data_IF_016636903800
#
_entry.id   IF_016636903800
#
_cell.length_a   1.000
_cell.length_b   1.000
_cell.length_c   1.000
_cell.angle_alpha   90.00
_cell.angle_beta   90.00
_cell.angle_gamma   90.00
#
_symmetry.space_group_name_H-M   'P 1'
#
loop_
_entity.id
_entity.type
_entity.pdbx_description
1 polymer ?
#
# COMPACT_ATOMS: atom_id res chain seq x y z
N UNK A 1 5.48 -19.60 25.45
CA UNK A 1 5.64 -19.09 23.85
C UNK A 1 4.76 -17.88 24.69
N UNK A 2 4.75 -16.56 23.57
CA UNK A 2 4.25 -15.22 23.61
C UNK A 2 3.28 -16.00 23.00
N UNK A 3 2.00 -15.13 23.62
CA UNK A 3 0.59 -15.26 23.02
C UNK A 3 0.58 -14.12 21.92
N UNK A 4 0.38 -14.75 21.00
CA UNK A 4 -0.16 -14.20 19.62
C UNK A 4 -1.68 -14.13 18.93
N UNK A 5 -1.82 -13.04 18.29
CA UNK A 5 -3.17 -12.67 17.60
C UNK A 5 -2.96 -12.96 16.54
N UNK A 6 -4.06 -12.93 15.70
CA UNK A 6 -4.37 -13.31 14.31
C UNK A 6 -5.11 -12.60 14.08
N UNK A 7 -5.44 -12.14 12.89
CA UNK A 7 -6.33 -10.98 12.06
C UNK A 7 -5.95 -11.32 10.87
N UNK A 8 -7.18 -11.24 10.03
CA UNK A 8 -7.08 -12.14 9.09
C UNK A 8 -8.50 -11.38 8.56
N UNK A 9 -7.88 -10.58 6.90
CA UNK A 9 -8.96 -9.79 6.30
C UNK A 9 -8.88 -10.18 4.28
N UNK A 10 -10.19 -10.74 4.35
CA UNK A 10 -10.52 -11.10 2.96
C UNK A 10 -10.53 -9.94 1.95
N UNK A 11 -10.36 -9.42 0.78
CA UNK A 11 -10.42 -9.23 -0.41
C UNK A 11 -10.62 -9.03 -1.77
N UNK A 12 -11.46 -8.49 -2.66
CA UNK A 12 -11.56 -8.68 -4.21
C UNK A 12 -10.69 -7.31 -4.84
N UNK A 13 -9.36 -8.25 -5.88
CA UNK A 13 -9.23 -7.06 -6.67
C UNK A 13 -10.25 -7.17 -8.18
N UNK A 14 -10.95 -6.04 -8.57
CA UNK A 14 -11.43 -6.12 -9.44
C UNK A 14 -10.25 -5.90 -10.52
N UNK A 15 -9.84 -6.49 -11.55
CA UNK A 15 -8.88 -6.30 -12.72
C UNK A 15 -10.15 -6.37 -13.70
N UNK A 16 -10.29 -4.55 -13.51
CA UNK A 16 -10.93 -4.27 -15.28
C UNK A 16 -10.52 -5.08 -16.24
N UNK A 17 -11.04 -6.38 -16.72
CA UNK A 17 -11.08 -6.64 -18.08
C UNK A 17 -11.52 -5.82 -18.72
N UNK A 18 -10.75 -5.24 -19.91
CA UNK A 18 -11.30 -4.30 -21.00
C UNK A 18 -11.97 -5.52 -22.43
N UNK A 19 -12.86 -5.85 -21.51
CA UNK A 19 -14.08 -6.38 -22.83
C UNK A 19 -14.45 -5.42 -23.35
N UNK A 20 -13.44 -5.23 -24.15
CA UNK A 20 -14.43 -3.98 -25.36
C UNK A 20 -12.74 -3.40 -26.49
N UNK A 21 -12.10 -4.59 -26.24
CA UNK A 21 -9.94 -4.57 -26.99
C UNK A 21 -10.16 -4.44 -28.41
N UNK A 22 -11.25 -5.72 -28.79
CA UNK A 22 -11.20 -5.63 -30.48
C UNK A 22 -11.77 -4.76 -31.31
N UNK A 23 -12.01 -3.70 -30.91
CA UNK A 23 -12.86 -2.95 -32.01
C UNK A 23 -12.31 -1.28 -31.79
N UNK A 24 -11.81 -0.94 -30.64
CA UNK A 24 -11.27 0.10 -29.90
C UNK A 24 -9.58 0.25 -29.90
N UNK A 25 -9.38 -1.34 -29.70
CA UNK A 25 -8.22 -1.43 -30.57
C UNK A 25 -7.22 -1.50 -31.77
N UNK A 26 -8.35 -1.76 -32.87
CA UNK A 26 -8.69 -2.12 -34.23
C UNK A 26 -8.88 -0.09 -34.63
N UNK A 27 -9.54 0.72 -34.46
CA UNK A 27 -9.45 2.06 -34.66
C UNK A 27 -8.42 2.63 -34.16
N UNK A 28 -7.48 2.51 -32.89
CA UNK A 28 -6.67 3.60 -31.97
C UNK A 28 -5.06 2.58 -33.18
N UNK A 29 -5.14 1.39 -33.57
CA UNK A 29 -4.21 1.36 -34.16
C UNK A 29 -4.01 2.00 -35.70
N UNK A 30 -5.14 2.65 -36.16
CA UNK A 30 -5.54 3.55 -37.48
C UNK A 30 -5.15 4.84 -37.27
N UNK A 31 -5.44 4.93 -36.03
CA UNK A 31 -5.14 6.65 -35.78
C UNK A 31 -3.63 6.70 -35.12
N UNK A 32 -3.11 6.11 -35.39
CA UNK A 32 -1.66 6.01 -34.46
C UNK A 32 -1.74 5.99 -32.73
N UNK A 33 -2.57 5.85 -32.27
CA UNK A 33 -2.57 5.65 -31.15
C UNK A 33 -1.49 4.58 -30.57
N UNK A 34 -0.42 4.42 -30.37
CA UNK A 34 0.02 2.94 -29.30
C UNK A 34 -0.68 3.28 -28.23
N UNK A 35 -1.26 2.16 -28.03
CA UNK A 35 -1.87 1.61 -27.24
C UNK A 35 -1.10 1.11 -26.58
N UNK A 36 0.28 0.81 -26.56
CA UNK A 36 1.25 -0.49 -26.03
C UNK A 36 1.68 -0.61 -24.61
N UNK A 37 1.38 1.44 -24.42
CA UNK A 37 1.58 1.23 -23.15
C UNK A 37 0.50 1.04 -22.46
N UNK A 38 -0.70 0.88 -23.05
CA UNK A 38 -1.94 0.69 -22.25
C UNK A 38 -2.07 -0.66 -22.18
N UNK A 39 -1.97 -1.46 -23.22
CA UNK A 39 -2.39 -3.18 -22.90
C UNK A 39 -1.43 -4.21 -22.14
N UNK A 40 -0.39 -3.17 -21.61
CA UNK A 40 0.51 -3.99 -19.88
C UNK A 40 -1.04 -4.23 -19.18
N UNK A 41 -1.77 -5.56 -19.85
CA UNK A 41 -2.91 -6.31 -18.84
C UNK A 41 -2.28 -6.48 -17.24
N UNK A 42 -1.77 -5.65 -17.05
CA UNK A 42 -1.47 -6.05 -15.09
C UNK A 42 -1.64 -3.98 -14.71
N UNK A 43 -2.65 -3.64 -13.64
CA UNK A 43 -2.80 -2.77 -13.23
C UNK A 43 -2.15 -3.20 -11.59
N UNK A 44 -1.54 -1.72 -11.54
CA UNK A 44 -0.44 -2.00 -10.05
C UNK A 44 -1.24 -3.01 -9.03
N UNK A 45 -2.02 -3.05 -9.26
CA UNK A 45 -3.03 -4.36 -8.08
C UNK A 45 -3.87 -5.44 -9.25
N UNK A 46 -2.74 -5.45 -10.20
CA UNK A 46 -3.73 -7.09 -11.05
C UNK A 46 -2.33 -8.08 -10.80
N UNK A 47 -3.18 -9.16 -10.32
CA UNK A 47 -2.68 -10.55 -9.75
C UNK A 47 -1.81 -10.31 -8.99
N UNK A 48 -0.52 -10.60 -8.92
CA UNK A 48 0.57 -11.20 -7.69
C UNK A 48 1.03 -9.61 -7.41
N UNK A 49 0.58 -8.21 -8.27
CA UNK A 49 1.13 -7.56 -7.93
C UNK A 49 0.85 -6.47 -6.37
N UNK A 50 -0.75 -7.04 -6.48
CA UNK A 50 -1.17 -6.48 -5.23
C UNK A 50 -0.41 -7.15 -4.06
N UNK A 51 -0.08 -8.47 -4.07
CA UNK A 51 0.64 -9.22 -2.94
C UNK A 51 2.04 -8.34 -2.59
N UNK A 52 3.11 -8.33 -3.53
CA UNK A 52 4.10 -7.13 -3.32
C UNK A 52 3.69 -5.63 -2.93
N UNK A 53 3.13 -5.00 -3.19
CA UNK A 53 2.42 -3.87 -3.16
C UNK A 53 2.29 -3.82 -1.23
N UNK A 54 0.81 -4.73 -1.17
CA UNK A 54 0.65 -5.11 0.47
C UNK A 54 2.22 -5.13 1.33
N UNK A 55 3.04 -5.71 1.08
CA UNK A 55 3.80 -6.27 1.74
C UNK A 55 5.33 -5.04 1.59
N UNK A 56 5.10 -4.22 0.49
CA UNK A 56 6.18 -3.52 0.11
C UNK A 56 6.85 -1.96 1.39
N UNK A 57 7.82 -2.05 1.97
CA UNK A 57 7.98 -0.87 3.14
C UNK A 57 7.27 0.07 2.69
N UNK A 58 7.13 0.57 1.80
CA UNK A 58 6.44 2.00 1.80
C UNK A 58 4.61 1.28 2.33
N UNK A 59 3.86 0.30 1.68
CA UNK A 59 2.60 0.61 2.37
C UNK A 59 2.99 -0.04 3.92
N UNK A 60 3.70 -0.57 4.41
CA UNK A 60 4.28 -0.99 5.63
C UNK A 60 4.16 0.40 6.61
N UNK A 61 5.33 1.53 5.97
CA UNK A 61 5.63 2.62 6.97
C UNK A 61 4.52 3.36 7.05
N UNK A 62 3.66 3.51 5.64
CA UNK A 62 2.73 4.30 5.88
C UNK A 62 1.71 4.00 6.44
N UNK A 63 1.17 2.65 6.72
CA UNK A 63 0.36 2.06 7.88
C UNK A 63 0.58 2.32 9.60
N UNK A 64 1.61 1.89 9.65
CA UNK A 64 2.23 2.30 10.88
C UNK A 64 2.98 3.78 11.27
N UNK A 65 2.14 4.76 10.66
CA UNK A 65 2.92 6.51 11.23
C UNK A 65 1.08 6.86 10.88
N UNK A 66 0.10 6.26 10.82
CA UNK A 66 -0.77 6.44 10.70
C UNK A 66 -1.62 6.42 12.28
N UNK A 67 -2.79 6.87 12.97
CA UNK A 67 -2.82 6.82 13.96
C UNK A 67 -3.51 5.51 14.73
N UNK A 68 -3.36 4.85 15.47
CA UNK A 68 -4.25 3.42 16.77
C UNK A 68 -4.98 3.96 16.65
N UNK A 69 -6.21 4.81 16.79
CA UNK A 69 -7.35 5.13 17.15
C UNK A 69 -7.74 5.93 16.52
N UNK A 70 -9.10 6.18 16.33
CA UNK A 70 -9.44 7.42 15.42
C UNK A 70 -9.63 8.81 16.11
N UNK A 71 -9.45 9.12 17.53
CA UNK A 71 -8.49 10.27 18.15
C UNK A 71 -7.38 10.57 18.39
N UNK A 72 -6.17 9.00 18.45
CA UNK A 72 -5.19 8.79 19.57
C UNK A 72 -4.47 9.68 18.35
N UNK A 73 -3.48 10.32 19.51
CA UNK A 73 -2.35 11.03 18.90
C UNK A 73 -0.94 9.85 18.86
N UNK A 74 -1.48 8.56 19.13
CA UNK A 74 0.04 7.64 19.53
C UNK A 74 -0.28 6.83 18.13
N UNK A 75 0.98 6.53 17.30
CA UNK A 75 0.89 5.68 16.00
C UNK A 75 0.57 4.61 15.83
N UNK A 76 0.36 3.75 14.95
CA UNK A 76 0.57 2.22 15.05
C UNK A 76 1.93 1.90 15.49
N UNK A 77 2.86 2.09 14.72
CA UNK A 77 3.98 2.29 15.19
C UNK A 77 4.86 1.95 16.79
N UNK A 78 4.14 3.32 17.60
CA UNK A 78 4.45 3.68 18.51
C UNK A 78 4.11 2.33 20.00
N UNK A 79 2.35 1.73 18.86
CA UNK A 79 1.35 0.96 19.93
C UNK A 79 2.51 -0.53 19.60
N UNK A 80 3.07 -0.91 18.31
CA UNK A 80 3.58 -1.97 18.30
C UNK A 80 4.76 -2.12 18.64
N UNK A 81 5.64 -0.92 19.09
CA UNK A 81 7.03 -1.09 19.65
C UNK A 81 7.20 -1.18 21.41
N UNK A 82 5.64 -0.46 22.12
CA UNK A 82 4.98 -0.77 23.53
C UNK A 82 4.69 -2.18 23.81
N UNK A 83 3.93 -2.69 22.76
CA UNK A 83 3.50 -4.17 22.93
C UNK A 83 4.87 -4.87 22.74
N UNK A 84 5.43 -5.25 21.63
CA UNK A 84 6.53 -5.79 21.61
C UNK A 84 7.80 -5.64 22.70
N UNK A 85 7.52 -4.62 23.94
CA UNK A 85 8.40 -4.45 24.46
C UNK A 85 9.58 -3.65 23.77
N UNK A 86 9.17 -3.34 23.29
CA UNK A 86 11.23 -2.81 21.97
C UNK A 86 11.45 -1.23 22.43
N UNK A 87 9.93 -0.48 22.33
CA UNK A 87 10.43 1.16 22.75
C UNK A 87 11.34 1.35 23.67
N UNK A 88 11.29 0.48 25.42
CA UNK A 88 11.88 0.32 26.68
C UNK A 88 13.14 -0.08 26.50
N UNK A 89 13.47 -1.32 25.42
CA UNK A 89 14.17 -2.00 25.06
C UNK A 89 16.10 -1.27 24.62
N UNK A 90 14.83 -0.37 23.82
CA UNK A 90 15.73 0.28 22.52
C UNK A 90 16.26 1.64 23.08
N UNK A 91 14.84 2.85 24.24
CA UNK A 91 15.13 3.69 25.32
C UNK A 91 16.51 2.77 26.25
N UNK A 92 16.42 1.85 26.88
CA UNK A 92 18.07 1.80 27.40
C UNK A 92 19.25 1.80 27.02
N UNK A 93 18.88 1.18 25.42
CA UNK A 93 19.98 0.98 24.50
C UNK A 93 21.03 1.94 24.26
N UNK A 94 19.65 2.88 23.27
CA UNK A 94 20.26 3.73 22.48
C UNK A 94 19.82 5.34 22.52
N UNK A 95 18.86 5.57 23.64
CA UNK A 95 18.11 6.60 24.40
C UNK A 95 17.96 7.07 25.69
N UNK A 96 19.68 6.86 26.25
CA UNK A 96 19.11 7.07 27.36
C UNK A 96 18.74 6.73 28.49
N UNK A 97 17.87 5.61 28.26
CA UNK A 97 16.53 4.97 29.10
C UNK A 97 15.23 5.98 28.74
N UNK A 98 15.45 6.99 27.53
CA UNK A 98 14.06 6.96 27.62
C UNK A 98 13.48 6.20 26.47
N UNK A 99 12.07 5.72 26.53
CA UNK A 99 11.22 5.42 25.53
C UNK A 99 11.25 5.89 24.52
N UNK A 100 11.98 5.11 22.82
CA UNK A 100 11.92 5.54 21.78
C UNK A 100 10.07 5.66 21.39
N UNK A 101 9.85 6.43 20.28
CA UNK A 101 8.86 7.03 20.05
C UNK A 101 8.82 7.26 18.49
N UNK A 102 7.35 6.71 18.05
CA UNK A 102 7.40 7.63 16.67
C UNK A 102 5.98 8.36 15.95
N UNK A 103 6.33 9.31 16.28
CA UNK A 103 5.26 10.28 15.64
C UNK A 103 4.89 10.40 14.29
N UNK A 104 3.63 10.31 14.10
CA UNK A 104 2.83 10.51 12.68
C UNK A 104 3.69 11.09 11.69
N UNK A 105 4.20 11.61 11.53
CA UNK A 105 5.15 12.80 11.23
C UNK A 105 6.29 12.36 11.00
N UNK A 106 7.05 11.66 10.01
CA UNK A 106 8.70 11.21 9.86
C UNK A 106 9.28 12.19 9.16
N UNK A 107 8.75 13.34 8.89
CA UNK A 107 9.83 14.08 8.55
C UNK A 107 10.96 14.92 9.25
N UNK A 108 10.41 14.69 10.46
CA UNK A 108 11.62 14.98 11.62
C UNK A 108 12.29 13.90 12.38
N UNK A 109 12.24 12.59 11.60
CA UNK A 109 13.07 11.61 12.15
C UNK A 109 14.25 11.77 12.19
N UNK A 110 14.99 11.08 13.67
CA UNK A 110 16.05 11.27 14.12
C UNK A 110 16.83 9.89 13.33
N UNK A 111 18.18 9.88 12.71
CA UNK A 111 18.63 8.60 12.36
C UNK A 111 18.09 7.55 12.67
N UNK A 112 17.99 7.63 14.53
CA UNK A 112 17.68 6.45 15.39
C UNK A 112 16.44 6.07 14.83
N UNK A 113 15.41 6.91 14.74
CA UNK A 113 13.82 6.60 14.44
C UNK A 113 13.69 6.05 13.41
N UNK A 114 14.31 6.27 12.28
CA UNK A 114 14.40 5.62 11.03
C UNK A 114 14.76 4.42 11.24
N UNK A 115 16.13 4.34 11.45
CA UNK A 115 16.86 2.84 11.43
C UNK A 115 16.19 1.73 12.15
N UNK A 116 15.47 2.24 13.23
CA UNK A 116 14.33 0.95 14.62
C UNK A 116 13.01 1.19 13.43
N UNK A 117 12.94 2.21 12.77
CA UNK A 117 10.98 2.15 12.34
C UNK A 117 11.74 1.28 11.33
N UNK A 118 12.49 0.98 10.35
CA UNK A 118 12.89 -0.22 9.29
C UNK A 118 12.77 -1.15 10.09
N UNK A 119 13.93 -1.47 11.18
CA UNK A 119 13.25 -2.95 11.97
C UNK A 119 12.00 -3.05 12.35
N UNK A 120 11.05 -2.74 12.70
CA UNK A 120 9.95 -3.13 12.66
C UNK A 120 9.49 -3.38 10.91
N UNK A 121 9.37 -2.16 10.05
CA UNK A 121 9.08 -2.99 9.15
C UNK A 121 9.30 -3.79 8.23
N UNK A 122 10.64 -4.45 8.23
CA UNK A 122 11.52 -5.61 7.87
C UNK A 122 10.38 -6.76 8.73
N UNK A 123 10.16 -6.83 10.00
CA UNK A 123 10.01 -8.08 10.92
C UNK A 123 8.88 -8.24 10.52
N UNK A 124 7.76 -7.07 10.13
CA UNK A 124 6.15 -7.23 9.72
C UNK A 124 6.51 -7.81 8.27
N UNK A 125 7.11 -7.37 7.53
CA UNK A 125 6.62 -7.70 6.25
C UNK A 125 7.69 -9.44 5.75
N UNK A 126 8.90 -9.78 6.81
CA UNK A 126 9.52 -11.07 6.95
C UNK A 126 8.29 -11.85 7.41
N UNK A 127 7.82 -11.83 8.37
CA UNK A 127 7.59 -13.08 9.83
C UNK A 127 6.18 -12.77 10.21
N UNK A 128 5.04 -11.30 10.57
CA UNK A 128 4.07 -10.84 10.49
C UNK A 128 2.97 -10.80 9.57
N UNK A 129 3.37 -10.30 8.47
CA UNK A 129 2.23 -10.35 7.54
C UNK A 129 2.17 -11.30 6.41
N UNK A 130 1.19 -11.71 5.97
CA UNK A 130 1.48 -12.69 4.94
C UNK A 130 0.35 -12.12 3.90
N UNK A 131 0.35 -12.45 2.53
CA UNK A 131 -0.36 -12.31 1.89
C UNK A 131 -0.40 -13.00 0.76
N UNK A 132 -1.48 -13.54 0.78
CA UNK A 132 -1.48 -14.19 -0.74
C UNK A 132 -3.32 -14.79 -1.59
N UNK A 133 -3.78 -15.63 -2.34
CA UNK A 133 -4.78 -16.05 -2.45
C UNK A 133 -5.08 -17.61 -1.62
N UNK A 134 -6.21 -17.71 -1.26
CA UNK A 134 -6.71 -18.72 -0.05
C UNK A 134 -6.55 -20.04 -1.70
N UNK A 135 -7.18 -19.68 -2.62
CA UNK A 135 -7.81 -20.44 -3.18
C UNK A 135 -7.01 -19.86 -4.73
N UNK A 136 -6.19 -20.59 -5.96
CA UNK A 136 -5.72 -19.86 -7.13
C UNK A 136 -6.76 -19.62 -7.84
N UNK A 137 -7.89 -20.64 -7.96
CA UNK A 137 -9.10 -20.25 -9.06
C UNK A 137 -9.75 -19.12 -8.74
N UNK A 138 -9.84 -19.07 -7.39
CA UNK A 138 -10.79 -17.57 -6.79
C UNK A 138 -9.87 -16.03 -7.22
N UNK A 139 -10.65 -15.14 -7.26
CA UNK A 139 -10.12 -13.89 -6.91
C UNK A 139 -9.87 -12.95 -5.65
N UNK A 140 -10.25 -13.67 -4.98
CA UNK A 140 -10.05 -13.11 -3.32
C UNK A 140 -8.67 -13.34 -2.97
N UNK A 141 -8.04 -12.11 -2.00
CA UNK A 141 -6.97 -12.20 -1.77
C UNK A 141 -7.05 -11.93 -0.29
N UNK A 142 -6.29 -13.02 0.50
CA UNK A 142 -6.67 -12.83 1.81
C UNK A 142 -5.15 -12.10 2.49
N UNK A 143 -4.77 -10.97 3.31
CA UNK A 143 -4.32 -10.65 4.19
C UNK A 143 -4.25 -11.27 5.61
N UNK A 144 -3.28 -11.99 6.20
CA UNK A 144 -2.83 -12.34 7.33
C UNK A 144 -1.72 -11.68 8.32
N UNK A 145 -2.07 -11.23 9.30
CA UNK A 145 -1.53 -10.59 10.12
C UNK A 145 -1.95 -10.71 12.11
N UNK A 146 -0.16 -11.70 12.03
CA UNK A 146 0.03 -12.14 13.83
C UNK A 146 1.04 -11.45 14.50
N UNK A 147 0.47 -10.52 15.65
CA UNK A 147 0.87 -9.83 16.47
C UNK A 147 0.42 -9.86 17.80
N UNK A 148 1.48 -9.51 18.68
CA UNK A 148 1.08 -9.48 20.26
C UNK A 148 -0.03 -9.01 20.89
N UNK A 149 -0.87 -7.86 19.71
CA UNK A 149 -1.49 -7.61 21.02
C UNK A 149 -3.14 -7.58 19.43
N UNK A 150 -4.32 -8.02 20.27
CA UNK A 150 -5.31 -8.08 18.89
C UNK A 150 -5.80 -7.14 18.12
N UNK A 151 -5.97 -6.18 19.18
CA UNK A 151 -6.59 -4.55 18.62
C UNK A 151 -5.16 -4.21 17.65
N UNK A 152 -4.18 -4.10 17.94
CA UNK A 152 -3.28 -3.33 17.15
C UNK A 152 -3.10 -4.55 15.62
N UNK A 153 -3.23 -5.88 15.90
CA UNK A 153 -3.76 -7.03 14.98
C UNK A 153 -4.83 -6.41 13.52
N UNK A 154 -5.86 -6.14 14.44
CA UNK A 154 -6.88 -5.65 13.66
C UNK A 154 -6.63 -4.71 13.24
N UNK A 155 -6.44 -3.70 13.60
CA UNK A 155 -6.27 -1.99 13.18
C UNK A 155 -5.13 -1.39 12.10
N UNK A 156 -3.77 -2.58 12.62
CA UNK A 156 -2.76 -2.95 11.52
C UNK A 156 -3.71 -3.11 9.97
N UNK A 157 -3.99 -4.40 10.05
CA UNK A 157 -4.91 -5.58 9.18
C UNK A 157 -5.35 -4.14 7.76
N UNK A 158 -6.64 -3.64 8.58
CA UNK A 158 -7.07 -2.54 8.46
C UNK A 158 -7.08 -1.56 7.02
N UNK A 159 -5.98 -0.68 8.42
CA UNK A 159 -5.25 0.06 7.78
C UNK A 159 -4.35 -0.13 6.34
N UNK A 160 -3.59 -1.04 6.85
CA UNK A 160 -2.56 -1.80 5.38
C UNK A 160 -3.56 -2.27 4.01
N UNK A 161 -4.96 -2.31 4.52
CA UNK A 161 -5.86 -2.09 3.42
C UNK A 161 -6.32 -1.19 2.48
N UNK A 162 -6.41 -0.59 3.75
CA UNK A 162 -7.15 1.73 3.25
C UNK A 162 -6.23 2.38 2.18
N UNK A 163 -4.96 1.65 3.31
CA UNK A 163 -3.42 2.48 2.42
C UNK A 163 -3.52 1.82 0.77
N UNK A 164 -3.50 0.84 0.72
CA UNK A 164 -3.38 -0.03 -0.53
C UNK A 164 -4.46 0.69 -1.81
N UNK A 165 -5.45 0.69 -1.45
CA UNK A 165 -7.03 1.11 -1.69
C UNK A 165 -6.95 2.65 -2.30
N UNK A 166 -6.23 3.34 -1.56
CA UNK A 166 -6.43 4.54 -1.46
C UNK A 166 -4.91 4.59 -2.29
N UNK A 167 -4.45 4.80 -2.23
CA UNK A 167 -2.66 4.47 -3.38
C UNK A 167 -3.49 3.85 -4.79
N UNK A 168 -3.88 3.06 -5.14
CA UNK A 168 -4.39 2.30 -5.89
C UNK A 168 -5.79 3.44 -6.85
N UNK A 169 -6.46 4.09 -6.08
CA UNK A 169 -7.57 5.11 -6.22
C UNK A 169 -6.52 6.10 -7.01
N UNK A 170 -5.60 6.61 -6.45
CA UNK A 170 -4.80 7.84 -6.66
C UNK A 170 -4.01 7.30 -7.95
N UNK A 171 -3.27 6.31 -8.13
CA UNK A 171 -2.53 5.95 -9.24
C UNK A 171 -3.64 6.01 -10.70
N UNK A 172 -4.38 5.27 -10.50
CA UNK A 172 -5.55 4.89 -11.56
C UNK A 172 -6.19 5.88 -11.98
N UNK A 173 -6.69 7.68 -10.64
CA UNK A 173 -7.05 8.63 -11.44
C UNK A 173 -6.17 9.43 -11.72
N UNK A 174 -4.97 9.36 -11.28
CA UNK A 174 -3.88 10.26 -11.44
C UNK A 174 -3.30 9.54 -13.67
N UNK A 175 -3.39 8.26 -13.41
CA UNK A 175 -3.23 7.98 -14.92
C UNK A 175 -4.24 8.32 -16.15
N UNK A 176 -5.47 8.39 -15.69
CA UNK A 176 -7.06 8.62 -16.20
C UNK A 176 -6.75 10.33 -16.92
N UNK A 177 -6.10 10.87 -15.86
CA UNK A 177 -6.00 12.37 -16.37
C UNK A 177 -5.02 12.53 -16.93
N UNK A 178 -4.19 12.23 -16.96
CA UNK A 178 -2.79 12.29 -17.68
C UNK A 178 -3.14 11.79 -19.02
N UNK A 179 -4.14 10.79 -19.74
CA UNK A 179 -4.40 10.17 -20.72
C UNK A 179 -5.72 11.15 -21.22
N UNK A 180 -5.97 12.02 -20.22
CA UNK A 180 -7.16 12.74 -21.28
C UNK A 180 -6.85 14.21 -21.17
N UNK A 181 -5.08 14.32 -20.41
CA UNK A 181 -4.96 15.60 -20.83
C UNK A 181 -4.28 15.92 -22.08
N UNK A 182 -3.45 14.42 -22.30
CA UNK A 182 -2.68 14.55 -23.45
C UNK A 182 -3.75 14.41 -25.38
N UNK A 183 -5.16 13.65 -24.92
CA UNK A 183 -5.84 13.33 -26.10
C UNK A 183 -6.21 14.88 -25.96
N UNK A 184 -6.81 16.00 -25.40
CA UNK A 184 -6.81 17.40 -25.47
C UNK A 184 -5.77 17.90 -25.90
N UNK A 185 -4.81 18.15 -25.78
CA UNK A 185 -3.83 18.43 -26.20
C UNK A 185 -3.38 17.90 -27.40
N UNK A 186 -3.68 16.85 -27.98
CA UNK A 186 -3.72 16.29 -29.32
C UNK A 186 -4.98 16.90 -30.27
N UNK A 187 -6.02 16.94 -29.88
CA UNK A 187 -7.08 17.56 -30.12
C UNK A 187 -7.17 18.93 -30.62
N UNK A 188 -7.07 19.51 -29.79
CA UNK A 188 -6.44 21.12 -29.50
C UNK A 188 -5.18 21.38 -31.20
N UNK A 189 -4.05 20.35 -31.42
CA UNK A 189 -3.31 20.81 -32.35
C UNK A 189 -3.95 20.54 -33.38
N UNK A 190 -4.65 19.78 -33.45
CA UNK A 190 -5.33 19.14 -34.80
C UNK A 190 -6.17 20.18 -35.43
N UNK A 191 -6.84 20.82 -34.60
CA UNK A 191 -7.56 22.18 -34.16
C UNK A 191 -7.13 23.37 -35.05
N UNK A 192 -6.21 23.42 -34.86
CA UNK A 192 -5.27 24.95 -34.78
C UNK A 192 -4.29 24.63 -36.49
N UNK A 193 -4.56 23.28 -36.76
CA UNK A 193 -3.81 22.85 -37.95
C UNK A 193 -4.75 22.75 -38.96
N UNK A 194 -6.39 23.16 -38.88
CA UNK A 194 -7.75 22.68 -39.73
C UNK A 194 -8.38 24.29 -39.97
N UNK A 195 -7.70 25.09 -39.39
CA UNK A 195 -8.01 26.77 -39.26
C UNK A 195 -6.57 27.65 -39.64
#
# INVERSE_FOLDING_TARGET
>A
KPITYTSRLTFVVEESKAGGGSLLSGLAGQLGFDLGGLSGTGGVLAGDNVQQLLRSDKMIKNTLLTPFGDSSTVSIADEYAMTSKLSESWGKKYNDGKPVRFPMDSGNYTRLQDSLLQVIIKRISEKELAVGKPDKKLSFFEATVTMHNEALAQVFTTRLIDQATRFYIETKTKRQRNNVNRLQARADSIGLLLN
#
